data_IF_766365537029
#
_entry.id   IF_766365537029
#
_cell.length_a   1.000
_cell.length_b   1.000
_cell.length_c   1.000
_cell.angle_alpha   90.00
_cell.angle_beta   90.00
_cell.angle_gamma   90.00
#
_symmetry.space_group_name_H-M   'P 1'
#
loop_
_entity.id
_entity.type
_entity.pdbx_description
1 polymer ?
#
# COMPACT_ATOMS: atom_id res chain seq x y z
N UNK A 1 4.11 4.18 21.91
CA UNK A 1 5.24 5.49 21.22
C UNK A 1 5.16 5.16 19.74
N UNK A 2 6.11 4.27 19.02
CA UNK A 2 6.10 3.99 17.72
C UNK A 2 4.95 4.19 16.62
N UNK A 3 4.12 3.15 17.75
CA UNK A 3 2.82 3.00 16.58
C UNK A 3 1.53 4.20 16.43
N UNK A 4 1.43 5.28 17.52
CA UNK A 4 0.93 6.17 17.34
C UNK A 4 1.68 6.97 16.24
N UNK A 5 2.77 7.42 16.47
CA UNK A 5 3.50 8.18 16.21
C UNK A 5 3.41 7.65 14.40
N UNK A 6 3.71 6.50 13.64
CA UNK A 6 3.67 6.01 12.54
C UNK A 6 2.84 6.52 11.93
N UNK A 7 1.32 6.25 12.98
CA UNK A 7 0.19 6.37 12.07
C UNK A 7 -0.99 7.38 11.88
N UNK A 8 -0.19 8.38 12.58
CA UNK A 8 -0.76 9.62 13.07
C UNK A 8 0.23 10.44 11.91
N UNK A 9 1.38 10.28 11.58
CA UNK A 9 2.45 10.92 10.87
C UNK A 9 2.09 10.38 9.36
N UNK A 10 1.49 9.29 9.07
CA UNK A 10 1.50 8.96 7.65
C UNK A 10 -0.28 9.46 7.90
N UNK A 11 -1.31 9.41 8.06
CA UNK A 11 -2.63 10.62 8.28
C UNK A 11 -2.19 11.92 8.01
N UNK A 12 -1.27 12.73 8.38
CA UNK A 12 -0.53 13.92 8.54
C UNK A 12 -0.07 14.28 7.36
N UNK A 13 0.80 13.47 7.32
CA UNK A 13 1.92 13.32 5.55
C UNK A 13 0.55 13.03 4.13
N UNK A 14 -0.83 12.53 4.30
CA UNK A 14 -1.06 12.07 3.09
C UNK A 14 -1.76 12.88 2.44
N UNK A 15 -2.11 14.50 2.73
CA UNK A 15 -2.23 15.55 1.80
C UNK A 15 -0.96 15.75 0.85
N UNK A 16 -0.23 15.49 1.69
CA UNK A 16 1.40 16.01 0.96
C UNK A 16 2.11 15.15 0.08
N UNK A 17 1.37 13.89 0.36
CA UNK A 17 1.94 12.72 -1.01
C UNK A 17 1.00 12.86 -2.04
N UNK A 18 0.28 13.49 -1.81
CA UNK A 18 -0.50 14.33 -3.35
C UNK A 18 0.25 14.91 -4.27
N UNK A 19 1.45 15.89 -3.60
CA UNK A 19 2.38 16.23 -4.24
C UNK A 19 3.51 15.62 -4.87
N UNK A 20 3.56 14.10 -4.54
CA UNK A 20 4.04 12.67 -4.97
C UNK A 20 3.46 12.05 -5.36
N UNK A 21 2.38 12.47 -6.64
CA UNK A 21 1.15 11.84 -7.21
C UNK A 21 1.99 11.18 -8.07
N UNK A 22 3.30 11.12 -8.61
CA UNK A 22 4.15 10.12 -9.57
C UNK A 22 4.76 9.13 -9.23
N UNK A 23 4.95 9.14 -7.94
CA UNK A 23 5.86 8.12 -7.19
C UNK A 23 4.62 7.58 -6.42
N UNK A 24 3.78 7.73 -5.73
CA UNK A 24 2.21 6.99 -5.60
C UNK A 24 1.88 6.46 -6.83
N UNK A 25 1.92 6.58 -8.18
CA UNK A 25 0.95 6.05 -8.91
C UNK A 25 1.94 4.76 -9.03
N UNK A 26 3.07 4.99 -9.35
CA UNK A 26 4.30 3.92 -9.76
C UNK A 26 4.07 2.88 -8.60
N UNK A 27 4.22 3.10 -7.52
CA UNK A 27 3.98 2.21 -6.18
C UNK A 27 3.23 1.46 -6.37
N UNK A 28 1.68 2.13 -6.44
CA UNK A 28 0.83 1.16 -6.48
C UNK A 28 0.34 0.31 -7.74
N UNK A 29 1.27 0.87 -8.65
CA UNK A 29 1.03 0.19 -10.39
C UNK A 29 0.71 -1.29 -9.84
N UNK A 30 1.91 -2.09 -9.44
CA UNK A 30 1.59 -3.69 -9.10
C UNK A 30 0.18 -3.91 -8.48
N UNK A 31 0.10 -3.15 -7.52
CA UNK A 31 -1.55 -3.51 -6.65
C UNK A 31 -2.35 -3.65 -7.63
N UNK A 32 -2.68 -2.59 -8.77
CA UNK A 32 -3.58 -2.32 -10.17
C UNK A 32 -3.62 -3.08 -11.11
N UNK A 33 -2.39 -3.93 -11.34
CA UNK A 33 -2.25 -4.70 -12.09
C UNK A 33 -2.71 -6.06 -11.59
N UNK A 34 -2.39 -6.13 -10.05
CA UNK A 34 -3.02 -7.75 -9.47
C UNK A 34 -4.55 -7.38 -9.98
N UNK A 35 -5.01 -6.38 -9.94
CA UNK A 35 -6.48 -6.44 -9.49
C UNK A 35 -7.37 -6.46 -11.27
N UNK A 36 -6.57 -6.89 -12.07
CA UNK A 36 -6.76 -7.23 -13.35
C UNK A 36 -7.61 -8.67 -13.49
N UNK A 37 -6.77 -9.24 -12.51
CA UNK A 37 -6.34 -10.88 -12.68
C UNK A 37 -7.81 -11.27 -12.43
N UNK A 38 -8.38 -12.41 -12.59
CA UNK A 38 -10.21 -12.32 -12.68
C UNK A 38 -10.29 -13.10 -11.17
N UNK A 39 -9.57 -13.96 -10.92
CA UNK A 39 -9.64 -14.08 -9.48
C UNK A 39 -9.42 -13.28 -8.15
N UNK A 40 -8.65 -12.20 -8.88
CA UNK A 40 -8.65 -11.33 -7.41
C UNK A 40 -9.24 -10.13 -7.28
N UNK A 41 -10.23 -9.96 -8.64
CA UNK A 41 -10.84 -9.15 -9.77
C UNK A 41 -12.61 -9.47 -8.55
N UNK A 42 -12.65 -11.09 -9.04
CA UNK A 42 -13.88 -11.17 -8.04
C UNK A 42 -14.31 -11.23 -6.55
N UNK A 43 -12.42 -11.43 -6.46
CA UNK A 43 -12.70 -11.49 -4.45
C UNK A 43 -12.85 -10.06 -4.06
N UNK A 44 -11.89 -9.40 -5.31
CA UNK A 44 -12.13 -7.23 -4.87
C UNK A 44 -13.34 -6.80 -4.49
N UNK A 45 -14.49 -7.29 -5.51
CA UNK A 45 -15.93 -6.96 -5.80
C UNK A 45 -16.82 -8.02 -4.59
N UNK A 46 -16.33 -8.46 -4.08
CA UNK A 46 -17.23 -9.11 -2.86
C UNK A 46 -17.71 -7.96 -1.80
N UNK A 47 -18.81 -8.42 -1.44
CA UNK A 47 -19.42 -7.52 -0.01
C UNK A 47 -18.79 -7.56 1.16
N UNK A 48 -18.15 -6.76 1.83
CA UNK A 48 -17.34 -5.67 2.72
C UNK A 48 -15.72 -6.36 2.16
N UNK A 49 -15.65 -6.55 0.91
CA UNK A 49 -14.56 -6.50 0.52
C UNK A 49 -13.11 -5.77 1.15
N UNK A 50 -13.71 -4.38 0.93
CA UNK A 50 -13.40 -2.89 1.51
C UNK A 50 -12.88 -2.86 2.66
N UNK A 51 -13.43 -3.05 3.60
CA UNK A 51 -13.41 -3.44 5.00
C UNK A 51 -12.75 -4.17 5.63
N UNK A 52 -12.45 -5.58 4.89
CA UNK A 52 -11.45 -6.37 5.40
C UNK A 52 -10.23 -6.37 4.78
N UNK A 53 -10.26 -5.06 3.66
CA UNK A 53 -9.21 -5.08 3.02
C UNK A 53 -8.42 -3.78 4.14
N UNK A 54 -9.18 -2.80 4.72
CA UNK A 54 -8.89 -2.01 5.72
C UNK A 54 -8.29 -2.77 7.13
N UNK A 55 -9.20 -4.02 7.41
CA UNK A 55 -8.56 -4.36 8.34
C UNK A 55 -7.43 -4.93 8.37
N UNK A 56 -7.14 -5.71 7.56
CA UNK A 56 -5.74 -6.05 6.55
C UNK A 56 -4.63 -5.51 6.76
N UNK A 57 -5.03 -4.05 6.40
CA UNK A 57 -4.30 -3.35 6.75
C UNK A 57 -3.81 -3.01 7.72
N UNK A 58 -4.51 -2.73 8.81
CA UNK A 58 -4.59 -2.38 10.00
C UNK A 58 -3.95 -3.34 10.99
N UNK A 59 -3.70 -4.88 10.64
CA UNK A 59 -2.94 -6.02 10.97
C UNK A 59 -1.45 -5.89 10.13
N UNK A 60 -1.38 -5.85 9.04
CA UNK A 60 0.11 -5.59 8.76
C UNK A 60 0.36 -4.39 9.04
N UNK A 61 -0.14 -3.26 9.46
CA UNK A 61 0.74 -2.33 10.22
C UNK A 61 1.27 -2.63 12.08
N UNK A 62 0.55 -3.37 12.92
CA UNK A 62 1.11 -3.93 13.66
C UNK A 62 1.94 -4.64 13.73
N UNK A 63 1.82 -5.79 12.99
CA UNK A 63 2.68 -6.64 12.60
C UNK A 63 3.89 -6.22 12.18
N UNK A 64 4.11 -5.20 11.06
CA UNK A 64 5.24 -4.04 10.98
C UNK A 64 5.67 -3.25 11.82
N UNK A 65 4.94 -2.85 12.82
CA UNK A 65 5.12 -2.31 14.06
C UNK A 65 6.03 -2.85 14.72
N UNK A 66 5.41 -4.35 15.32
CA UNK A 66 6.31 -5.28 15.86
C UNK A 66 7.64 -5.16 15.86
N UNK A 67 7.79 -5.70 13.95
CA UNK A 67 8.87 -5.92 13.34
C UNK A 67 10.06 -4.96 13.75
N UNK A 68 9.68 -3.64 13.74
CA UNK A 68 9.81 -2.28 13.81
C UNK A 68 10.40 -2.43 14.79
N UNK A 69 10.15 -2.78 15.81
CA UNK A 69 10.05 -2.73 17.11
C UNK A 69 11.39 -3.55 17.33
N UNK A 70 11.08 -4.49 17.31
CA UNK A 70 13.17 -5.51 17.02
C UNK A 70 14.15 -4.81 16.45
N UNK A 71 13.52 -4.26 15.08
CA UNK A 71 14.59 -3.63 14.25
C UNK A 71 15.23 -2.43 15.07
N UNK A 72 14.49 -1.88 15.99
CA UNK A 72 15.29 -0.83 16.57
C UNK A 72 16.14 -0.75 17.65
N UNK A 73 16.48 -2.19 17.82
CA UNK A 73 17.59 -3.16 18.41
C UNK A 73 18.85 -3.31 17.08
N UNK A 74 19.07 -3.05 16.17
CA UNK A 74 19.81 -3.22 15.59
C UNK A 74 20.03 -2.22 14.96
N UNK A 75 21.14 -1.92 14.22
CA UNK A 75 21.98 -0.46 13.95
C UNK A 75 21.29 0.22 12.71
N UNK A 76 19.61 -0.17 12.41
CA UNK A 76 19.05 0.94 11.81
C UNK A 76 18.15 2.17 11.87
N UNK A 77 18.62 2.84 10.82
CA UNK A 77 18.22 4.02 11.54
C UNK A 77 16.52 4.50 11.17
N UNK A 78 16.22 4.81 12.16
CA UNK A 78 14.79 5.35 12.90
C UNK A 78 13.97 5.62 11.70
N UNK A 79 14.51 6.76 10.77
CA UNK A 79 13.74 7.50 9.65
C UNK A 79 13.24 5.99 8.87
N UNK A 80 14.09 5.10 8.28
CA UNK A 80 13.76 4.09 7.82
C UNK A 80 12.92 3.47 8.05
N UNK A 81 12.51 3.09 9.50
CA UNK A 81 11.57 2.41 10.03
C UNK A 81 10.04 3.25 10.41
N UNK A 82 10.11 4.72 10.50
CA UNK A 82 9.14 5.68 9.87
C UNK A 82 8.52 5.79 8.52
N UNK A 83 9.95 5.54 7.81
CA UNK A 83 9.54 5.33 6.07
C UNK A 83 8.14 4.70 6.11
N UNK A 84 8.64 3.07 6.34
CA UNK A 84 8.45 1.87 5.52
C UNK A 84 6.68 2.08 6.38
N UNK A 85 6.61 2.47 7.82
CA UNK A 85 5.20 2.36 8.49
C UNK A 85 4.40 3.15 7.98
N UNK A 86 5.26 4.58 7.39
CA UNK A 86 4.31 5.54 6.75
C UNK A 86 3.96 5.14 5.53
N UNK A 87 4.83 3.99 4.92
CA UNK A 87 3.89 3.48 3.43
C UNK A 87 3.37 2.83 3.27
N UNK A 88 3.39 1.51 4.64
CA UNK A 88 2.10 1.13 4.41
C UNK A 88 0.74 1.36 5.00
N UNK A 89 1.02 3.15 5.54
CA UNK A 89 -0.37 3.68 5.97
C UNK A 89 -1.04 4.23 4.33
N UNK A 90 0.19 4.74 3.58
CA UNK A 90 0.08 5.22 2.59
C UNK A 90 -0.82 4.22 1.47
N UNK A 91 -0.23 3.16 1.52
CA UNK A 91 -0.38 2.05 0.72
C UNK A 91 -1.70 1.99 0.52
N UNK A 92 -2.22 1.07 1.90
CA UNK A 92 -3.66 1.39 2.14
C UNK A 92 -4.91 2.45 2.10
N UNK A 93 -4.43 3.82 2.04
CA UNK A 93 -5.20 4.71 1.79
C UNK A 93 -5.56 4.70 0.59
N UNK A 94 -4.82 4.76 -0.38
CA UNK A 94 -4.96 4.88 -2.02
C UNK A 94 -5.16 3.76 -2.76
N UNK A 95 -4.88 2.53 -2.04
CA UNK A 95 -5.85 1.35 -2.13
C UNK A 95 -6.83 0.75 -2.40
N UNK A 96 -7.43 1.36 -0.89
CA UNK A 96 -8.87 1.53 -0.55
C UNK A 96 -9.69 2.71 -1.27
N UNK A 97 -9.05 3.51 -2.18
CA UNK A 97 -9.55 4.58 -2.71
C UNK A 97 -9.56 4.04 -4.22
N UNK A 98 -8.86 3.20 -4.87
CA UNK A 98 -9.11 2.55 -5.94
C UNK A 98 -9.84 1.16 -5.73
N UNK A 99 -9.76 0.50 -4.89
CA UNK A 99 -10.63 -0.48 -4.51
C UNK A 99 -12.13 0.35 -4.54
N UNK A 100 -12.62 1.23 -4.04
CA UNK A 100 -13.50 1.66 -4.22
C UNK A 100 -14.45 2.42 -5.79
N UNK A 101 -13.06 3.16 -6.39
CA UNK A 101 -13.37 3.39 -7.73
C UNK A 101 -13.51 2.27 -8.23
N UNK A 102 -13.08 0.91 -8.18
CA UNK A 102 -13.07 -0.28 -8.72
C UNK A 102 -14.75 -0.82 -8.72
N UNK A 103 -15.29 -0.77 -7.21
CA UNK A 103 -16.70 -1.15 -7.08
C UNK A 103 -17.79 -0.53 -7.72
N UNK A 104 -17.41 0.45 -7.65
CA UNK A 104 -18.16 1.57 -8.22
C UNK A 104 -18.30 1.72 -9.72
N UNK A 105 -17.69 1.66 -10.45
CA UNK A 105 -17.50 1.48 -12.14
C UNK A 105 -17.79 -0.04 -12.78
N UNK A 106 -17.58 -1.14 -11.39
CA UNK A 106 -18.26 -2.26 -11.77
C UNK A 106 -19.72 -2.59 -11.97
N UNK A 107 -20.04 -3.24 -12.89
CA UNK A 107 -21.58 -3.57 -13.15
C UNK A 107 -21.86 -4.61 -12.39
N UNK A 108 -21.00 -5.58 -11.86
CA UNK A 108 -20.72 -6.80 -11.61
C UNK A 108 -20.87 -7.08 -9.73
N UNK A 109 -21.87 -6.34 -8.87
CA UNK A 109 -21.73 -6.08 -7.23
C UNK A 109 -21.69 -7.71 -7.04
N UNK A 110 -20.95 -8.57 -6.33
CA UNK A 110 -21.50 -9.16 -6.22
C UNK A 110 -21.89 -9.46 -4.07
N UNK A 111 -23.16 -9.94 -4.49
CA UNK A 111 -23.43 -9.80 -2.85
C UNK A 111 -22.73 -11.01 -2.10
N UNK A 112 -22.00 -11.77 -2.44
CA UNK A 112 -21.56 -12.65 -1.97
C UNK A 112 -20.85 -12.40 -0.66
N UNK A 113 -20.18 -12.84 0.46
CA UNK A 113 -19.51 -12.93 1.36
C UNK A 113 -18.01 -13.39 0.87
N UNK A 114 -17.00 -12.66 1.63
CA UNK A 114 -15.37 -13.50 1.73
C UNK A 114 -15.49 -14.67 2.11
N UNK A 115 -15.11 -15.88 1.51
CA UNK A 115 -14.67 -17.15 1.95
C UNK A 115 -13.61 -17.20 3.21
N UNK A 116 -13.75 -17.94 4.23
CA UNK A 116 -12.57 -18.18 5.08
C UNK A 116 -10.80 -17.98 4.17
N UNK A 117 -10.46 -18.91 2.90
CA UNK A 117 -9.47 -18.65 2.35
C UNK A 117 -9.25 -17.69 1.96
N UNK A 118 -10.13 -16.27 1.44
CA UNK A 118 -10.11 -15.70 0.48
C UNK A 118 -9.48 -14.21 1.56
N UNK A 119 -10.05 -14.54 2.79
CA UNK A 119 -9.90 -13.41 4.19
C UNK A 119 -8.40 -13.30 4.29
N UNK A 120 -7.81 -14.91 4.19
CA UNK A 120 -6.63 -14.78 4.03
C UNK A 120 -5.40 -14.47 3.23
N UNK A 121 -6.07 -15.16 2.09
CA UNK A 121 -5.54 -14.05 0.69
C UNK A 121 -5.09 -12.88 0.62
N UNK A 122 -6.66 -12.03 1.02
CA UNK A 122 -6.35 -10.76 1.13
C UNK A 122 -5.31 -10.01 2.03
N UNK A 123 -5.01 -10.68 3.34
CA UNK A 123 -4.45 -10.42 4.30
C UNK A 123 -3.04 -10.30 3.74
N UNK A 124 -2.82 -11.48 2.76
CA UNK A 124 -1.05 -12.16 2.43
C UNK A 124 -1.13 -10.70 1.31
N UNK A 125 -2.16 -10.41 0.26
CA UNK A 125 -1.79 -9.70 -0.88
C UNK A 125 -1.34 -7.90 -0.28
N UNK A 126 -2.22 -7.64 0.54
CA UNK A 126 -2.27 -6.60 1.51
C UNK A 126 -0.69 -6.27 2.21
N UNK A 127 -0.22 -7.26 3.10
CA UNK A 127 0.92 -7.12 3.66
C UNK A 127 1.93 -7.19 2.25
N UNK A 128 1.94 -8.29 0.86
CA UNK A 128 2.50 -8.22 0.18
C UNK A 128 2.79 -6.61 -0.35
N UNK A 129 1.74 -6.21 -0.99
CA UNK A 129 1.72 -4.70 -1.63
C UNK A 129 2.39 -4.01 -0.96
N UNK A 130 2.01 -3.02 0.18
CA UNK A 130 2.71 -2.81 0.86
C UNK A 130 3.94 -2.26 1.06
N UNK A 131 4.95 -3.40 1.09
CA UNK A 131 5.94 -3.61 1.38
C UNK A 131 6.89 -3.48 -0.08
N UNK A 132 6.11 -4.07 -1.04
CA UNK A 132 6.43 -3.76 -2.51
C UNK A 132 5.93 -2.37 -2.62
N UNK A 133 5.16 -1.36 -2.43
CA UNK A 133 5.23 -0.33 -2.47
C UNK A 133 6.16 0.76 -1.51
N UNK A 134 6.54 0.02 -0.37
CA UNK A 134 7.42 1.16 0.68
C UNK A 134 8.96 0.61 -0.27
N UNK A 135 9.12 -0.68 -0.70
CA UNK A 135 10.25 -0.71 -1.73
C UNK A 135 10.48 0.03 -3.18
N UNK A 136 9.42 0.43 -3.69
CA UNK A 136 9.33 0.54 -4.75
C UNK A 136 9.59 2.64 -4.67
N UNK A 137 8.90 2.95 -3.73
CA UNK A 137 9.16 4.16 -3.18
C UNK A 137 10.35 4.47 -2.79
N UNK A 138 10.84 3.59 -2.08
CA UNK A 138 12.50 4.06 -1.55
C UNK A 138 13.43 4.10 -2.51
N UNK A 139 13.67 2.88 -3.35
CA UNK A 139 14.38 2.87 -4.39
C UNK A 139 13.87 4.26 -5.68
N UNK A 140 12.66 4.45 -5.33
CA UNK A 140 12.76 5.99 -6.81
C UNK A 140 12.90 6.95 -5.84
N UNK A 141 12.85 6.78 -4.86
CA UNK A 141 13.92 8.27 -4.27
C UNK A 141 15.14 8.36 -3.71
N UNK A 142 15.60 7.04 -3.54
CA UNK A 142 17.12 7.13 -3.50
C UNK A 142 17.72 7.16 -4.47
N UNK A 143 17.50 6.52 -5.79
CA UNK A 143 17.75 6.61 -7.20
C UNK A 143 17.48 8.22 -7.96
N UNK A 144 16.94 9.04 -7.38
CA UNK A 144 16.16 9.97 -8.15
C UNK A 144 15.89 9.62 -9.39
N UNK A 145 15.39 8.32 -9.52
CA UNK A 145 15.02 7.65 -10.60
C UNK A 145 14.08 8.53 -11.82
N UNK A 146 12.95 9.65 -10.81
CA UNK A 146 12.48 10.57 -12.07
C UNK A 146 13.28 11.61 -12.71
N UNK A 147 14.24 12.14 -12.20
CA UNK A 147 15.40 12.84 -13.03
C UNK A 147 16.43 11.98 -14.03
N UNK A 148 16.40 10.86 -14.02
CA UNK A 148 17.20 10.32 -15.04
C UNK A 148 16.40 9.60 -15.86
N UNK A 149 14.91 9.11 -15.40
CA UNK A 149 14.40 8.85 -16.99
C UNK A 149 13.92 10.04 -17.55
N UNK A 150 13.47 11.15 -16.48
CA UNK A 150 13.37 12.55 -17.48
C UNK A 150 14.50 12.68 -18.42
N UNK A 151 15.80 12.65 -17.72
CA UNK A 151 16.39 12.96 -18.63
C UNK A 151 17.22 11.54 -19.71
N UNK A 152 16.51 10.85 -20.05
CA UNK A 152 16.77 9.60 -20.65
C UNK A 152 15.88 10.08 -22.09
N UNK A 153 14.47 10.86 -21.55
CA UNK A 153 13.64 11.23 -22.58
C UNK A 153 13.62 12.83 -23.28
N UNK A 154 14.76 13.09 -22.53
CA UNK A 154 15.66 14.53 -23.60
C UNK A 154 16.75 14.42 -23.67
N UNK A 155 17.12 13.20 -24.00
CA UNK A 155 18.69 12.94 -24.60
C UNK A 155 18.46 11.76 -25.73
N UNK A 156 17.01 11.55 -25.90
CA UNK A 156 16.47 10.50 -27.20
C UNK A 156 15.52 11.72 -28.07
#
# INVERSE_FOLDING_TARGET
MLFIEGLASGIILFPYSLILYQLVVVGLLPFILISFVPKTKNIFLKKKSIRYWLLCGLLSYTMLTLVAYIMLYLPIRESVVFFMLSGVVFFNMYSSVYLLLLKFLSNNKQNIFLSKKEKYYMFGLNLLFSLLFYAICRVTLEYNLFSEVARFFTKM
#
